data_IF_203389894171
#
_entry.id   IF_203389894171
#
_cell.length_a   1.000
_cell.length_b   1.000
_cell.length_c   1.000
_cell.angle_alpha   90.00
_cell.angle_beta   90.00
_cell.angle_gamma   90.00
#
_symmetry.space_group_name_H-M   'P 1'
#
loop_
_entity.id
_entity.type
_entity.pdbx_description
1 polymer ?
#
# COMPACT_ATOMS: atom_id res chain seq x y z
N UNK A 1 7.89 19.02 -41.05
CA UNK A 1 7.73 18.83 -39.90
C UNK A 1 8.50 18.14 -38.93
N UNK A 2 9.40 17.90 -38.63
CA UNK A 2 10.42 16.98 -38.16
C UNK A 2 9.79 16.09 -36.78
N UNK A 3 8.79 14.76 -37.80
CA UNK A 3 7.83 13.99 -36.72
C UNK A 3 9.19 13.28 -35.76
N UNK A 4 10.47 12.71 -36.11
CA UNK A 4 11.32 12.41 -35.93
C UNK A 4 12.06 13.03 -34.01
N UNK A 5 11.93 14.19 -34.55
CA UNK A 5 11.82 15.05 -32.45
C UNK A 5 10.86 15.12 -31.93
N UNK A 6 9.41 15.20 -32.62
CA UNK A 6 8.64 15.05 -31.75
C UNK A 6 8.32 13.89 -31.25
N UNK A 7 8.32 12.44 -32.19
CA UNK A 7 8.41 11.21 -31.07
C UNK A 7 9.53 11.23 -30.48
N UNK A 8 10.66 11.35 -30.54
CA UNK A 8 12.08 11.22 -30.14
C UNK A 8 11.95 11.76 -28.02
N UNK A 9 11.39 13.32 -28.01
CA UNK A 9 11.47 13.68 -27.22
C UNK A 9 9.84 13.73 -26.27
N UNK A 10 9.06 12.92 -27.23
CA UNK A 10 7.81 11.83 -26.25
C UNK A 10 8.27 10.84 -25.48
N UNK A 11 9.35 9.90 -25.91
CA UNK A 11 9.63 8.66 -25.75
C UNK A 11 10.59 9.02 -24.80
N UNK A 12 10.75 10.01 -24.72
CA UNK A 12 12.21 10.07 -23.89
C UNK A 12 11.49 10.69 -21.96
N UNK A 13 10.45 11.56 -22.68
CA UNK A 13 9.87 11.95 -21.19
C UNK A 13 9.02 10.74 -20.58
N UNK A 14 8.46 10.09 -21.32
CA UNK A 14 7.60 8.82 -21.06
C UNK A 14 8.30 8.12 -19.90
N UNK A 15 10.10 7.48 -21.01
CA UNK A 15 10.80 6.93 -20.07
C UNK A 15 11.03 7.77 -18.55
N UNK A 16 11.47 8.62 -18.55
CA UNK A 16 11.96 9.36 -17.34
C UNK A 16 10.57 9.26 -16.62
N UNK A 17 9.61 9.58 -16.54
CA UNK A 17 8.37 9.32 -15.76
C UNK A 17 8.34 7.93 -15.46
N UNK A 18 8.19 7.03 -16.56
CA UNK A 18 8.32 5.78 -15.70
C UNK A 18 8.86 5.18 -15.32
N UNK A 19 10.43 5.48 -15.91
CA UNK A 19 11.59 5.17 -14.11
C UNK A 19 11.27 6.06 -12.70
N UNK A 20 10.77 7.39 -12.88
CA UNK A 20 10.50 7.84 -11.70
C UNK A 20 9.55 7.33 -10.81
N UNK A 21 8.16 6.82 -11.44
CA UNK A 21 7.02 6.31 -11.13
C UNK A 21 7.12 4.49 -10.53
N UNK A 22 8.34 4.22 -10.81
CA UNK A 22 8.78 2.99 -10.41
C UNK A 22 9.44 2.93 -9.60
N UNK A 23 10.51 4.11 -9.87
CA UNK A 23 11.63 4.31 -8.28
C UNK A 23 10.40 4.49 -7.52
N UNK A 24 8.95 5.42 -7.08
CA UNK A 24 8.70 5.48 -6.32
C UNK A 24 8.08 4.12 -5.96
N UNK A 25 7.59 3.40 -6.51
CA UNK A 25 6.70 2.67 -6.09
C UNK A 25 7.45 1.23 -5.42
N UNK A 26 8.37 0.81 -6.13
CA UNK A 26 9.30 0.11 -5.32
C UNK A 26 9.75 0.64 -3.90
N UNK A 27 10.33 1.93 -3.95
CA UNK A 27 10.21 2.93 -2.29
C UNK A 27 8.86 2.49 -1.41
N UNK A 28 7.21 2.71 -1.95
CA UNK A 28 6.39 2.45 -1.26
C UNK A 28 5.98 1.02 -0.89
N UNK A 29 6.73 -0.14 -2.19
CA UNK A 29 6.23 -1.19 -1.78
C UNK A 29 7.59 -1.42 -0.30
N UNK A 30 8.31 -1.24 -0.37
CA UNK A 30 9.71 -1.29 0.71
C UNK A 30 9.42 -0.74 2.55
N UNK A 31 8.75 0.69 2.17
CA UNK A 31 8.58 1.58 3.12
C UNK A 31 7.22 1.34 4.27
N UNK A 32 6.20 1.22 3.47
CA UNK A 32 5.03 1.00 3.74
C UNK A 32 4.68 -0.74 4.27
N UNK A 33 4.45 -0.76 5.25
CA UNK A 33 3.93 -2.22 5.68
C UNK A 33 2.52 -2.78 5.28
N UNK A 34 3.02 -3.89 4.24
CA UNK A 34 1.87 -4.45 3.73
C UNK A 34 1.85 -5.53 4.14
N UNK A 35 0.93 -6.56 4.39
CA UNK A 35 0.40 -8.06 4.36
C UNK A 35 -0.17 -8.14 5.49
N UNK A 36 0.07 -9.16 6.41
CA UNK A 36 -0.64 -9.76 7.68
C UNK A 36 0.61 -8.99 8.50
N UNK A 37 -0.46 -8.28 9.48
CA UNK A 37 0.14 -7.93 10.76
C UNK A 37 -0.74 -8.56 11.59
N UNK A 38 0.20 -8.98 12.81
CA UNK A 38 -0.34 -9.67 14.44
C UNK A 38 -0.59 -8.34 14.81
N UNK A 39 -2.19 -8.66 15.65
CA UNK A 39 -2.70 -7.82 16.75
C UNK A 39 -2.76 -8.78 18.12
N UNK A 40 -2.10 -8.20 18.71
CA UNK A 40 -1.89 -8.38 20.17
C UNK A 40 -3.19 -8.47 20.77
N UNK A 41 -4.43 -9.11 21.15
CA UNK A 41 -5.35 -8.57 22.24
C UNK A 41 -4.73 -8.85 23.39
N UNK A 42 -4.82 -7.95 24.27
CA UNK A 42 -4.43 -8.02 26.00
C UNK A 42 -3.23 -9.19 26.27
N UNK A 43 -3.88 -9.79 27.00
CA UNK A 43 -2.86 -11.18 27.64
C UNK A 43 -4.15 -12.64 27.07
N UNK A 44 -4.63 -12.44 26.06
CA UNK A 44 -5.30 -13.75 25.70
C UNK A 44 -5.75 -13.96 24.73
N UNK A 45 -5.16 -13.24 23.49
CA UNK A 45 -5.22 -13.91 22.24
C UNK A 45 -3.91 -12.66 20.95
N UNK A 46 -3.45 -13.37 20.20
CA UNK A 46 -2.73 -13.09 19.09
C UNK A 46 -3.54 -13.20 17.62
N UNK A 47 -3.90 -12.46 16.51
CA UNK A 47 -4.73 -12.16 15.82
C UNK A 47 -3.74 -12.49 14.31
N UNK A 48 -3.63 -12.87 13.52
CA UNK A 48 -3.50 -12.41 11.72
C UNK A 48 -4.21 -11.64 11.08
N UNK A 49 -4.30 -10.67 10.66
CA UNK A 49 -5.14 -9.47 10.38
C UNK A 49 -4.58 -8.96 9.33
N UNK A 50 -5.42 -8.46 8.00
CA UNK A 50 -4.74 -7.66 6.51
C UNK A 50 -4.65 -6.38 7.21
N UNK A 51 -3.53 -6.03 7.19
CA UNK A 51 -3.25 -4.26 7.25
C UNK A 51 -4.19 -3.17 6.24
N UNK A 52 -4.45 -2.49 7.16
CA UNK A 52 -5.17 -1.35 6.13
C UNK A 52 -6.48 -1.12 6.41
N UNK A 53 -7.34 -1.40 7.23
CA UNK A 53 -8.54 -1.36 7.98
C UNK A 53 -8.01 -0.76 9.14
N UNK A 54 -9.64 0.23 9.83
CA UNK A 54 -9.48 0.55 11.22
C UNK A 54 -9.67 -0.79 12.19
N UNK A 55 -9.41 -0.59 13.41
CA UNK A 55 -9.36 -1.73 14.27
C UNK A 55 -10.29 -1.69 14.74
N UNK A 56 -11.39 -0.97 14.73
CA UNK A 56 -12.81 -1.42 15.22
C UNK A 56 -13.13 -2.53 14.26
N UNK A 57 -13.64 -2.38 12.86
CA UNK A 57 -13.83 -2.77 11.84
C UNK A 57 -13.08 -4.59 11.83
N UNK A 58 -12.08 -4.29 11.98
CA UNK A 58 -10.99 -5.75 12.24
C UNK A 58 -11.48 -6.62 13.23
N UNK A 59 -11.29 -6.08 14.78
CA UNK A 59 -12.38 -6.76 15.84
C UNK A 59 -13.95 -6.88 15.50
N UNK A 60 -14.70 -6.20 14.74
CA UNK A 60 -15.62 -6.78 14.10
C UNK A 60 -16.17 -7.68 13.40
N UNK A 61 -15.25 -7.91 12.50
CA UNK A 61 -15.07 -9.20 11.65
C UNK A 61 -14.45 -10.35 12.11
N UNK A 62 -13.76 -10.06 12.93
CA UNK A 62 -13.05 -11.32 13.93
C UNK A 62 -14.13 -11.65 15.02
N UNK A 63 -15.78 -10.96 15.23
CA UNK A 63 -16.70 -11.15 16.34
C UNK A 63 -15.77 -10.73 17.75
N UNK A 64 -14.76 -9.84 17.66
CA UNK A 64 -14.41 -9.51 18.80
C UNK A 64 -15.09 -7.65 19.15
N UNK A 65 -16.48 -7.64 19.76
CA UNK A 65 -17.40 -6.56 20.20
C UNK A 65 -16.36 -6.10 21.20
N UNK A 66 -15.98 -5.00 20.82
CA UNK A 66 -15.68 -3.84 22.49
C UNK A 66 -17.30 -3.44 22.82
N UNK A 67 -17.34 -4.10 24.60
CA UNK A 67 -18.54 -3.41 24.60
C UNK A 67 -18.49 -2.34 24.76
N UNK A 68 -19.94 -1.22 24.06
CA UNK A 68 -19.78 0.23 23.59
C UNK A 68 -19.73 0.98 24.48
N UNK A 69 -18.95 1.80 24.04
CA UNK A 69 -18.78 3.39 24.24
C UNK A 69 -20.05 4.03 23.81
#
# INVERSE_FOLDING_TARGET
MDYSVIVASLAVFLLLIFILVTVLLVAKAKLVPSGPVTLHINNEKDLQVTSGGTLLSTLGNNKIFLPSA
#
